data_IF_205746275447
#
_entry.id   IF_205746275447
#
_cell.length_a   1.000
_cell.length_b   1.000
_cell.length_c   1.000
_cell.angle_alpha   90.00
_cell.angle_beta   90.00
_cell.angle_gamma   90.00
#
_symmetry.space_group_name_H-M   'P 1'
#
loop_
_entity.id
_entity.type
_entity.pdbx_description
1 polymer ?
#
# COMPACT_ATOMS: atom_id res chain seq x y z
N UNK A 1 -12.10 -50.37 -22.68
CA UNK A 1 -11.46 -49.10 -22.48
C UNK A 1 -10.42 -49.26 -21.11
N UNK A 2 -8.92 -48.76 -21.42
CA UNK A 2 -7.67 -48.73 -20.03
C UNK A 2 -8.41 -48.01 -19.32
N UNK A 3 -8.40 -48.34 -17.83
CA UNK A 3 -8.78 -48.27 -17.01
C UNK A 3 -7.46 -47.74 -15.94
N UNK A 4 -7.86 -46.17 -14.72
CA UNK A 4 -6.42 -46.34 -13.81
C UNK A 4 -6.85 -45.95 -12.83
N UNK A 5 -6.23 -46.32 -11.93
CA UNK A 5 -6.56 -46.16 -10.15
C UNK A 5 -5.95 -44.43 -10.04
N UNK A 6 -6.43 -43.71 -8.92
CA UNK A 6 -6.08 -42.49 -8.91
C UNK A 6 -4.25 -42.09 -8.71
N UNK A 7 -3.75 -42.70 -8.31
CA UNK A 7 -2.41 -42.65 -8.77
C UNK A 7 -1.80 -43.57 -9.77
N UNK A 8 -2.34 -44.11 -10.75
CA UNK A 8 -1.84 -44.28 -11.85
C UNK A 8 -2.68 -43.18 -13.00
N UNK A 9 -3.91 -42.61 -12.77
CA UNK A 9 -4.46 -40.96 -13.63
C UNK A 9 -3.00 -40.29 -13.11
N UNK A 10 -3.80 -39.89 -12.20
CA UNK A 10 -2.68 -39.01 -11.51
C UNK A 10 -0.94 -38.78 -11.98
N UNK A 11 -0.18 -40.13 -12.31
CA UNK A 11 1.24 -40.42 -12.83
C UNK A 11 0.81 -39.95 -14.23
N UNK A 12 0.18 -40.38 -14.90
CA UNK A 12 0.07 -40.03 -16.20
C UNK A 12 -0.48 -38.97 -16.98
N UNK A 13 -0.99 -37.77 -15.90
CA UNK A 13 -1.37 -36.57 -16.27
C UNK A 13 -0.55 -35.35 -15.28
N UNK A 14 0.66 -36.11 -14.41
CA UNK A 14 1.54 -35.32 -14.03
C UNK A 14 0.49 -33.91 -12.84
N UNK A 15 0.07 -34.89 -12.18
CA UNK A 15 -0.90 -34.12 -10.74
C UNK A 15 -0.42 -34.98 -9.69
N UNK A 16 -1.24 -34.12 -8.65
CA UNK A 16 -1.17 -35.23 -7.33
C UNK A 16 -2.17 -35.81 -7.31
N UNK A 17 -2.39 -36.88 -6.53
CA UNK A 17 -3.85 -37.68 -6.02
C UNK A 17 -5.11 -37.02 -5.65
N UNK A 18 -4.35 -35.75 -4.62
CA UNK A 18 -5.27 -34.84 -3.45
C UNK A 18 -5.60 -34.44 -4.64
N UNK A 19 -5.43 -33.85 -6.14
CA UNK A 19 -5.93 -32.80 -6.97
C UNK A 19 -6.77 -33.57 -7.43
N UNK A 20 -6.86 -34.77 -7.90
CA UNK A 20 -7.99 -35.38 -8.10
C UNK A 20 -9.05 -35.57 -7.54
N UNK A 21 -8.72 -35.63 -6.39
CA UNK A 21 -10.06 -36.09 -5.10
C UNK A 21 -10.71 -35.18 -4.75
N UNK A 22 -9.88 -33.63 -4.65
CA UNK A 22 -10.69 -32.67 -4.58
C UNK A 22 -11.25 -32.36 -5.83
N UNK A 23 -11.13 -32.54 -6.97
CA UNK A 23 -12.00 -32.37 -8.17
C UNK A 23 -12.90 -33.40 -8.25
N UNK A 24 -12.98 -34.80 -7.75
CA UNK A 24 -14.16 -35.55 -7.15
C UNK A 24 -15.03 -35.03 -6.40
N UNK A 25 -14.30 -34.39 -5.33
CA UNK A 25 -15.56 -33.43 -4.47
C UNK A 25 -16.47 -32.79 -4.85
N UNK A 26 -16.13 -31.75 -5.42
CA UNK A 26 -16.17 -30.42 -6.49
C UNK A 26 -17.59 -31.36 -7.57
N UNK A 27 -17.55 -32.60 -7.87
CA UNK A 27 -18.44 -33.38 -8.72
C UNK A 27 -17.61 -32.80 -9.98
N UNK A 28 -16.31 -32.53 -10.88
CA UNK A 28 -15.63 -32.10 -11.57
C UNK A 28 -15.15 -33.33 -12.41
N UNK A 29 -14.96 -34.45 -11.57
CA UNK A 29 -14.29 -35.73 -12.39
C UNK A 29 -15.16 -37.13 -11.44
N UNK A 30 -15.64 -37.63 -12.09
CA UNK A 30 -16.83 -38.61 -11.79
C UNK A 30 -16.16 -39.69 -11.68
N UNK A 31 -15.31 -40.78 -11.62
CA UNK A 31 -14.87 -42.12 -11.03
C UNK A 31 -15.61 -42.45 -11.27
N UNK A 32 -15.68 -43.99 -12.04
CA UNK A 32 -16.53 -45.51 -11.48
C UNK A 32 -15.84 -46.06 -10.51
N UNK A 33 -16.69 -46.24 -9.37
CA UNK A 33 -16.16 -47.00 -8.34
C UNK A 33 -16.29 -48.84 -8.54
N UNK A 34 -15.70 -49.74 -8.05
CA UNK A 34 -15.96 -50.90 -8.21
C UNK A 34 -16.83 -51.27 -6.89
N UNK A 35 -18.23 -52.41 -7.07
CA UNK A 35 -19.40 -52.40 -6.62
C UNK A 35 -18.82 -53.15 -5.54
N UNK A 36 -17.93 -54.23 -5.46
CA UNK A 36 -16.98 -54.80 -4.46
C UNK A 36 -16.33 -54.31 -3.45
N UNK A 37 -15.35 -53.51 -3.95
CA UNK A 37 -13.89 -53.14 -3.21
C UNK A 37 -14.35 -51.68 -2.83
N UNK A 38 -15.12 -50.55 -3.83
CA UNK A 38 -15.42 -49.61 -4.04
C UNK A 38 -14.08 -48.59 -4.16
N UNK A 39 -13.46 -49.50 -4.97
CA UNK A 39 -11.89 -48.93 -5.52
C UNK A 39 -12.49 -47.50 -6.82
N UNK A 40 -11.41 -46.66 -6.68
CA UNK A 40 -11.95 -45.82 -7.72
C UNK A 40 -11.33 -46.08 -9.01
N UNK A 41 -11.57 -46.44 -10.15
CA UNK A 41 -11.43 -46.16 -11.60
C UNK A 41 -11.86 -45.16 -12.46
N UNK A 42 -10.77 -44.75 -12.95
CA UNK A 42 -10.69 -43.43 -14.43
C UNK A 42 -10.15 -43.99 -15.65
N UNK A 43 -11.03 -43.14 -16.44
CA UNK A 43 -10.62 -43.35 -17.72
C UNK A 43 -9.87 -42.09 -18.38
N UNK A 44 -9.48 -42.15 -20.19
CA UNK A 44 -9.38 -41.33 -20.68
C UNK A 44 -9.95 -40.09 -20.88
N UNK A 45 -11.64 -39.87 -20.62
CA UNK A 45 -11.96 -38.62 -20.33
C UNK A 45 -12.07 -37.97 -19.13
N UNK A 46 -12.00 -38.78 -18.18
CA UNK A 46 -11.60 -38.08 -16.78
C UNK A 46 -10.27 -37.45 -17.04
N UNK A 47 -9.09 -37.88 -17.64
CA UNK A 47 -7.89 -37.16 -18.13
C UNK A 47 -8.60 -35.78 -18.88
N UNK A 48 -9.67 -36.19 -19.93
CA UNK A 48 -10.04 -34.79 -20.49
C UNK A 48 -10.61 -33.47 -19.90
N UNK A 49 -11.82 -34.19 -19.23
CA UNK A 49 -11.73 -33.41 -17.83
C UNK A 49 -11.26 -32.94 -17.15
N UNK A 50 -10.28 -33.55 -16.58
CA UNK A 50 -8.80 -32.43 -15.86
C UNK A 50 -8.71 -31.57 -16.42
N UNK A 51 -8.12 -31.31 -17.69
CA UNK A 51 -7.35 -30.70 -18.56
C UNK A 51 -8.69 -29.18 -18.57
N UNK A 52 -9.42 -29.58 -18.86
CA UNK A 52 -10.44 -28.79 -18.99
C UNK A 52 -10.59 -28.07 -17.73
N UNK A 53 -10.57 -28.86 -15.89
CA UNK A 53 -10.34 -28.23 -15.21
C UNK A 53 -9.20 -26.85 -15.23
N UNK A 54 -8.29 -27.68 -15.29
CA UNK A 54 -7.10 -26.87 -14.78
C UNK A 54 -6.88 -25.78 -15.88
N UNK A 55 -7.57 -25.84 -17.38
CA UNK A 55 -7.53 -24.96 -17.82
C UNK A 55 -8.32 -23.28 -17.16
N UNK A 56 -9.36 -24.07 -16.92
CA UNK A 56 -9.84 -22.35 -15.95
C UNK A 56 -9.28 -22.32 -14.75
N UNK A 57 -8.47 -23.04 -14.38
CA UNK A 57 -8.22 -22.69 -12.89
C UNK A 57 -6.65 -22.22 -13.12
N UNK A 58 -6.04 -22.55 -14.15
CA UNK A 58 -4.58 -21.17 -14.63
C UNK A 58 -5.45 -20.04 -15.26
N UNK A 59 -6.41 -20.20 -15.69
CA UNK A 59 -7.18 -18.77 -15.61
C UNK A 59 -7.48 -18.08 -14.32
N UNK A 60 -7.19 -18.30 -13.12
CA UNK A 60 -7.44 -18.19 -12.07
C UNK A 60 -9.30 -17.92 -11.62
N UNK A 61 -9.57 -18.80 -12.17
CA UNK A 61 -11.20 -18.94 -11.67
C UNK A 61 -10.91 -20.15 -10.06
N UNK A 62 -11.23 -19.88 -9.46
CA UNK A 62 -11.23 -20.44 -8.08
C UNK A 62 -11.83 -21.99 -8.36
N UNK A 63 -11.64 -23.54 -7.39
CA UNK A 63 -11.98 -24.58 -7.61
C UNK A 63 -13.30 -24.78 -8.30
N UNK A 64 -14.14 -23.54 -7.23
CA UNK A 64 -15.78 -23.43 -6.76
C UNK A 64 -16.35 -23.26 -8.36
N UNK A 65 -15.67 -21.88 -8.72
CA UNK A 65 -15.90 -21.22 -10.00
C UNK A 65 -16.26 -22.28 -11.30
N UNK A 66 -14.70 -22.99 -11.42
CA UNK A 66 -14.25 -23.66 -12.22
C UNK A 66 -15.69 -25.28 -12.26
N UNK A 67 -16.20 -25.80 -10.98
CA UNK A 67 -17.05 -26.56 -11.18
C UNK A 67 -18.69 -25.48 -11.46
N UNK A 68 -18.63 -24.79 -10.88
CA UNK A 68 -20.13 -24.17 -11.45
C UNK A 68 -20.18 -23.94 -12.65
N UNK A 69 -19.18 -23.33 -13.54
CA UNK A 69 -18.99 -23.00 -14.62
C UNK A 69 -19.16 -23.89 -15.74
N UNK A 70 -18.15 -25.36 -15.39
CA UNK A 70 -18.02 -26.15 -15.82
C UNK A 70 -19.49 -27.65 -16.31
N UNK A 71 -19.91 -27.42 -14.79
CA UNK A 71 -21.39 -28.23 -14.69
C UNK A 71 -22.77 -27.31 -15.12
N UNK A 72 -22.85 -26.10 -15.49
CA UNK A 72 -24.02 -25.12 -15.23
C UNK A 72 -24.02 -24.61 -16.17
N UNK A 73 -22.86 -23.76 -17.35
CA UNK A 73 -22.65 -22.60 -18.37
C UNK A 73 -23.03 -23.54 -19.60
N UNK A 74 -23.66 -23.22 -20.63
CA UNK A 74 -23.22 -23.27 -22.04
C UNK A 74 -21.72 -22.57 -22.44
N UNK A 75 -21.41 -23.03 -23.86
CA UNK A 75 -20.60 -21.95 -24.25
C UNK A 75 -20.39 -20.74 -24.25
N UNK A 76 -21.98 -19.64 -24.34
CA UNK A 76 -22.16 -18.94 -24.60
C UNK A 76 -21.99 -17.98 -22.91
N UNK A 77 -22.17 -18.87 -22.20
CA UNK A 77 -22.26 -18.11 -20.20
C UNK A 77 -21.12 -18.57 -20.04
N UNK A 78 -20.11 -19.57 -20.85
CA UNK A 78 -18.62 -19.75 -20.60
C UNK A 78 -17.47 -18.90 -21.14
N UNK A 79 -18.17 -18.28 -22.40
CA UNK A 79 -17.62 -17.15 -23.00
C UNK A 79 -17.50 -15.32 -22.29
N UNK A 80 -19.02 -15.39 -21.69
CA UNK A 80 -19.37 -13.93 -20.67
C UNK A 80 -18.29 -14.13 -19.78
N UNK A 81 -18.48 -15.63 -19.26
CA UNK A 81 -17.26 -15.74 -17.89
C UNK A 81 -15.82 -15.33 -18.27
N UNK A 82 -15.71 -16.06 -18.91
CA UNK A 82 -14.19 -15.13 -19.20
C UNK A 82 -13.52 -13.82 -19.69
N UNK A 83 -14.38 -12.97 -20.50
CA UNK A 83 -14.65 -11.83 -20.87
C UNK A 83 -14.56 -10.96 -19.73
N UNK A 84 -15.52 -11.67 -18.24
CA UNK A 84 -15.26 -10.82 -16.41
C UNK A 84 -14.26 -10.92 -16.46
N UNK A 85 -13.70 -12.52 -16.48
CA UNK A 85 -12.29 -12.74 -15.84
C UNK A 85 -10.98 -11.70 -16.43
N UNK A 86 -11.36 -11.36 -17.70
CA UNK A 86 -9.91 -10.45 -18.52
C UNK A 86 -10.58 -9.15 -17.98
N UNK A 87 -11.51 -8.76 -18.21
CA UNK A 87 -11.92 -7.59 -17.37
C UNK A 87 -10.96 -7.10 -15.82
N UNK A 88 -11.60 -8.38 -14.75
CA UNK A 88 -10.63 -8.28 -13.23
C UNK A 88 -9.36 -8.55 -13.50
N UNK A 89 -8.58 -9.14 -14.73
CA UNK A 89 -6.94 -9.11 -14.98
C UNK A 89 -7.04 -7.52 -14.93
N UNK A 90 -7.27 -7.21 -16.08
CA UNK A 90 -6.71 -5.63 -16.70
C UNK A 90 -6.87 -4.79 -15.45
N UNK A 91 -7.79 -4.72 -15.27
CA UNK A 91 -7.80 -3.65 -13.82
C UNK A 91 -6.72 -4.38 -12.31
N UNK A 92 -6.90 -5.20 -12.33
CA UNK A 92 -5.57 -6.29 -11.71
C UNK A 92 -3.95 -5.57 -11.57
N UNK A 93 -4.00 -5.57 -13.19
CA UNK A 93 -3.23 -5.22 -14.05
C UNK A 93 -2.59 -3.36 -14.22
N UNK A 94 -3.73 -2.81 -14.24
CA UNK A 94 -3.61 -1.17 -14.52
C UNK A 94 -3.49 -0.89 -12.45
N UNK A 95 -4.05 -1.44 -11.62
CA UNK A 95 -3.49 -1.52 -10.36
C UNK A 95 -2.39 -1.69 -10.15
N UNK A 96 -1.71 -2.68 -10.56
CA UNK A 96 -0.31 -3.25 -10.41
C UNK A 96 0.60 -2.12 -10.79
N UNK A 97 0.55 -1.43 -12.08
CA UNK A 97 1.05 -0.53 -12.95
C UNK A 97 1.12 0.81 -12.37
N UNK A 98 -0.03 0.96 -11.29
CA UNK A 98 0.33 2.26 -10.31
C UNK A 98 1.16 1.62 -9.20
N UNK A 99 1.31 0.26 -8.16
CA UNK A 99 1.61 -0.28 -7.02
C UNK A 99 2.97 0.02 -7.54
N UNK A 100 3.78 -0.56 -8.22
CA UNK A 100 5.04 -0.60 -8.37
C UNK A 100 6.00 0.42 -8.21
N UNK A 101 5.48 1.59 -9.01
CA UNK A 101 6.32 2.76 -8.81
C UNK A 101 6.14 3.49 -7.32
N UNK A 102 4.89 3.60 -6.96
CA UNK A 102 4.58 3.61 -5.27
C UNK A 102 5.58 3.06 -4.05
N UNK A 103 5.81 1.82 -4.38
CA UNK A 103 6.43 0.96 -3.82
C UNK A 103 8.42 1.39 -4.07
N UNK A 104 8.46 1.55 -5.05
CA UNK A 104 9.70 2.31 -5.71
C UNK A 104 10.15 2.86 -5.04
N UNK A 105 9.35 4.79 -5.21
CA UNK A 105 9.51 5.49 -4.60
C UNK A 105 9.65 5.34 -2.94
N UNK A 106 8.71 4.35 -2.25
CA UNK A 106 9.06 4.74 -1.36
C UNK A 106 10.40 3.86 -0.16
N UNK A 107 10.82 2.91 -1.11
CA UNK A 107 11.46 2.54 -0.96
C UNK A 107 13.29 2.97 -1.06
N UNK A 108 13.13 3.56 -2.21
CA UNK A 108 14.25 5.05 -2.13
C UNK A 108 14.08 5.78 -1.56
N UNK A 109 12.51 6.61 -0.84
CA UNK A 109 12.82 7.48 0.40
C UNK A 109 12.89 6.76 1.42
N UNK A 110 13.15 5.48 1.80
CA UNK A 110 13.43 5.00 3.13
C UNK A 110 14.98 4.57 2.91
N UNK A 111 15.38 4.64 1.93
CA UNK A 111 16.98 4.51 2.42
C UNK A 111 17.41 5.57 2.43
N UNK A 112 17.24 6.77 1.86
CA UNK A 112 17.43 8.11 2.48
C UNK A 112 17.68 8.11 4.01
N UNK A 113 16.99 6.81 5.02
CA UNK A 113 16.92 7.35 6.19
C UNK A 113 18.06 6.05 6.55
N UNK A 114 18.62 5.37 6.18
CA UNK A 114 20.27 4.46 5.93
C UNK A 114 21.43 4.75 5.72
N UNK A 115 21.31 6.66 5.34
CA UNK A 115 22.67 7.35 4.84
C UNK A 115 23.50 7.73 6.19
N UNK A 116 24.80 7.32 5.73
CA UNK A 116 25.27 7.65 7.30
C UNK A 116 25.66 8.90 7.58
N UNK A 117 25.72 9.62 6.71
CA UNK A 117 26.10 11.50 6.43
C UNK A 117 24.55 11.83 5.63
N UNK A 118 23.60 12.27 6.79
CA UNK A 118 22.12 12.62 6.64
C UNK A 118 22.60 14.12 6.33
N UNK A 119 23.38 14.61 5.20
CA UNK A 119 23.11 16.12 4.57
C UNK A 119 21.77 16.67 4.68
N UNK A 120 21.82 18.46 5.04
CA UNK A 120 20.70 18.88 4.66
C UNK A 120 20.19 18.78 3.19
N UNK A 121 19.23 18.83 2.58
CA UNK A 121 18.93 18.73 1.34
C UNK A 121 18.15 19.95 1.14
N UNK A 122 18.84 21.47 0.32
CA UNK A 122 17.42 22.24 -0.16
C UNK A 122 16.94 21.20 -1.50
N UNK A 123 15.52 21.44 -1.52
CA UNK A 123 14.63 21.25 -2.26
C UNK A 123 13.32 21.93 -2.32
N UNK A 124 12.30 21.29 -2.88
CA UNK A 124 11.22 21.81 -3.30
C UNK A 124 10.03 20.16 -2.76
N UNK A 125 9.30 21.12 -1.61
CA UNK A 125 8.39 20.47 -1.19
C UNK A 125 7.30 20.03 -1.86
N UNK A 126 6.51 19.40 -2.24
CA UNK A 126 5.28 19.02 -3.00
C UNK A 126 4.45 19.58 -2.34
N UNK A 127 3.69 19.83 -3.18
CA UNK A 127 2.23 20.23 -2.63
C UNK A 127 1.15 19.40 -1.70
N UNK A 128 0.52 19.47 -0.91
CA UNK A 128 -0.80 18.61 -0.66
C UNK A 128 -1.79 19.10 0.01
N UNK A 129 -2.96 18.18 0.25
CA UNK A 129 -4.26 18.48 0.58
C UNK A 129 -4.11 17.20 1.69
N UNK A 130 -4.27 18.28 2.84
CA UNK A 130 -4.06 17.83 4.39
C UNK A 130 -5.26 17.78 5.31
N UNK A 131 -5.61 16.27 5.25
CA UNK A 131 -6.68 16.09 6.50
C UNK A 131 -6.00 16.20 8.02
N UNK A 132 -6.43 17.14 8.82
CA UNK A 132 -5.98 16.96 10.22
C UNK A 132 -6.64 16.18 11.00
N UNK A 133 -6.40 14.99 11.57
CA UNK A 133 -6.79 13.97 12.19
C UNK A 133 -7.07 14.49 13.98
N UNK A 134 -5.92 15.46 13.93
CA UNK A 134 -5.71 15.35 15.60
C UNK A 134 -5.34 17.03 15.50
N UNK A 135 -5.64 17.70 16.49
CA UNK A 135 -4.88 18.82 17.64
C UNK A 135 -4.09 18.71 18.49
N UNK A 136 -2.57 19.19 17.96
CA UNK A 136 -2.12 18.56 19.36
C UNK A 136 -2.06 16.73 19.81
N UNK A 137 -2.44 15.99 20.75
CA UNK A 137 -2.41 14.86 21.06
C UNK A 137 -3.98 14.31 21.15
N UNK A 138 -4.66 15.53 20.83
CA UNK A 138 -6.32 14.71 20.78
C UNK A 138 -7.03 14.83 19.17
N UNK A 139 -7.43 13.30 18.88
CA UNK A 139 -8.32 13.16 17.71
C UNK A 139 -9.55 14.33 17.97
N UNK A 140 -9.63 15.18 16.21
CA UNK A 140 -10.50 15.96 16.46
C UNK A 140 -11.32 15.66 15.10
N UNK A 141 -12.37 14.92 14.90
CA UNK A 141 -13.02 14.95 13.48
C UNK A 141 -14.31 14.47 13.54
N UNK A 142 -14.88 15.24 12.35
CA UNK A 142 -16.11 15.45 12.29
C UNK A 142 -16.90 14.19 11.92
N UNK A 143 -17.94 13.55 11.76
CA UNK A 143 -18.80 12.24 10.38
C UNK A 143 -18.06 12.13 9.59
N UNK A 144 -17.68 13.57 8.93
CA UNK A 144 -17.64 13.63 7.88
C UNK A 144 -16.08 13.63 7.31
N UNK A 145 -15.28 14.20 8.45
CA UNK A 145 -13.90 13.71 8.03
C UNK A 145 -13.55 12.24 8.46
N UNK A 146 -14.37 11.67 9.05
CA UNK A 146 -13.80 10.13 9.45
C UNK A 146 -14.17 9.33 8.58
N UNK A 147 -15.26 9.88 7.78
CA UNK A 147 -15.52 9.19 6.11
C UNK A 147 -14.13 9.18 5.28
N UNK A 148 -13.85 10.51 4.94
CA UNK A 148 -12.55 11.36 4.05
C UNK A 148 -11.03 10.68 4.69
N UNK A 149 -11.46 10.72 5.79
CA UNK A 149 -9.76 9.91 6.64
C UNK A 149 -9.56 8.28 5.93
N UNK A 150 -11.31 7.81 6.24
CA UNK A 150 -11.16 6.51 5.83
C UNK A 150 -10.71 5.95 4.46
N UNK A 151 -11.44 6.70 3.32
CA UNK A 151 -11.03 7.05 1.90
C UNK A 151 -9.41 7.21 1.85
N UNK A 152 -9.39 7.99 2.39
CA UNK A 152 -7.16 8.16 2.35
C UNK A 152 -6.60 7.06 3.37
N UNK A 153 -7.16 6.57 4.70
CA UNK A 153 -6.31 5.11 4.49
C UNK A 153 -6.55 3.66 3.37
N UNK A 154 -7.46 4.17 3.09
CA UNK A 154 -7.53 2.71 1.58
C UNK A 154 -6.46 3.20 0.72
N UNK A 155 -6.08 4.70 0.23
CA UNK A 155 -5.45 4.79 -0.93
C UNK A 155 -4.37 4.56 -0.57
N UNK A 156 -3.59 4.46 0.95
CA UNK A 156 -2.06 4.30 0.77
C UNK A 156 -1.29 2.94 0.04
N UNK A 157 -0.48 2.93 -0.41
CA UNK A 157 0.86 3.98 -0.24
C UNK A 157 0.69 5.69 -0.98
N UNK A 158 -0.50 5.87 -1.73
CA UNK A 158 -0.30 6.76 -2.16
C UNK A 158 -0.95 8.42 -1.40
N UNK A 159 -1.76 7.92 -0.67
CA UNK A 159 -1.82 9.01 0.71
C UNK A 159 -0.49 8.70 1.28
N UNK A 160 -0.58 9.74 2.08
CA UNK A 160 0.98 9.98 3.16
C UNK A 160 0.68 10.68 4.75
N UNK A 161 1.50 9.93 5.49
CA UNK A 161 0.86 10.51 6.89
C UNK A 161 1.99 11.80 7.20
N UNK A 162 0.93 12.83 7.35
CA UNK A 162 1.78 14.29 7.88
C UNK A 162 1.74 14.59 9.63
N UNK A 163 2.91 15.04 9.60
CA UNK A 163 3.12 16.13 10.62
C UNK A 163 2.99 17.66 10.37
N UNK A 164 2.53 18.26 10.89
CA UNK A 164 2.31 19.36 10.37
C UNK A 164 2.84 20.61 11.80
N UNK A 165 4.10 20.73 12.37
CA UNK A 165 3.49 21.66 13.05
C UNK A 165 3.70 23.53 13.13
N UNK A 166 3.00 23.94 13.44
CA UNK A 166 2.53 25.45 13.38
C UNK A 166 3.55 26.40 13.48
N UNK A 167 3.09 27.51 12.50
CA UNK A 167 4.61 28.73 12.65
C UNK A 167 5.05 28.84 13.65
N UNK A 168 6.33 28.96 14.38
CA UNK A 168 6.83 29.80 15.32
C UNK A 168 6.85 28.34 16.71
N UNK A 169 6.18 27.44 16.37
CA UNK A 169 6.60 26.14 17.23
C UNK A 169 7.81 25.87 17.21
N UNK A 170 8.79 26.13 16.67
CA UNK A 170 10.28 25.24 16.66
C UNK A 170 10.79 26.87 17.62
N UNK A 171 10.57 27.91 17.20
CA UNK A 171 10.94 29.07 18.08
C UNK A 171 10.95 28.96 19.58
N UNK A 172 10.14 28.77 20.35
CA UNK A 172 9.61 28.82 21.43
C UNK A 172 9.03 29.79 22.40
N UNK A 173 8.34 30.61 21.46
CA UNK A 173 7.51 31.89 21.71
C UNK A 173 5.84 31.68 21.88
N UNK A 174 5.58 30.12 22.18
CA UNK A 174 4.30 29.81 22.75
C UNK A 174 4.35 28.23 23.06
N UNK A 175 2.96 28.07 22.74
CA UNK A 175 3.01 26.07 23.08
C UNK A 175 3.17 25.55 22.08
N UNK A 176 3.57 24.72 22.12
CA UNK A 176 3.99 23.57 20.63
C UNK A 176 2.74 22.89 20.18
N UNK A 177 2.33 23.46 18.88
CA UNK A 177 1.04 23.10 18.50
C UNK A 177 1.43 22.08 16.76
N UNK A 178 0.97 20.95 16.90
CA UNK A 178 0.99 20.45 15.88
C UNK A 178 -0.40 19.99 15.51
N UNK A 179 -0.69 19.57 14.71
CA UNK A 179 -1.17 18.49 13.71
C UNK A 179 -1.20 17.31 13.14
N UNK A 180 -1.57 16.13 13.73
CA UNK A 180 -1.26 14.60 12.85
C UNK A 180 -2.54 14.87 11.65
N UNK A 181 -2.32 13.99 10.94
CA UNK A 181 -2.98 13.45 9.66
C UNK A 181 -2.39 12.97 8.35
N UNK A 182 -3.75 12.71 7.43
CA UNK A 182 -3.34 12.03 6.32
C UNK A 182 -3.45 13.35 4.78
N UNK A 183 -2.31 13.05 3.68
CA UNK A 183 -2.87 13.97 3.14
C UNK A 183 -2.50 13.22 1.57
N UNK A 184 -3.14 13.98 0.89
CA UNK A 184 -2.62 13.54 -0.94
C UNK A 184 -1.55 14.23 -1.31
N UNK A 185 -0.64 14.03 -2.38
CA UNK A 185 -0.02 14.69 -3.17
C UNK A 185 -0.78 15.59 -3.99
N UNK A 186 -0.77 17.19 -4.32
CA UNK A 186 -1.11 17.81 -5.28
C UNK A 186 -1.68 17.18 -6.69
N UNK A 187 -0.25 16.25 -6.97
CA UNK A 187 0.00 15.86 -8.41
C UNK A 187 -0.72 14.41 -8.58
N UNK A 188 -1.40 14.17 -7.42
CA UNK A 188 -2.47 12.71 -6.95
C UNK A 188 -3.80 12.87 -6.24
N UNK A 189 -4.30 14.17 -6.48
CA UNK A 189 -5.33 14.39 -5.81
C UNK A 189 -6.78 14.76 -6.98
N UNK A 190 -6.74 14.36 -8.12
CA UNK A 190 -7.72 14.41 -9.38
C UNK A 190 -8.59 13.51 -8.84
N UNK A 191 -9.78 14.10 -8.78
CA UNK A 191 -10.86 13.25 -8.55
C UNK A 191 -11.18 13.48 -7.18
N UNK A 192 -10.94 14.00 -6.21
CA UNK A 192 -10.68 13.69 -4.83
C UNK A 192 -11.57 14.99 -4.46
N UNK A 193 -11.93 15.24 -3.21
CA UNK A 193 -13.26 16.62 -3.17
C UNK A 193 -11.86 17.45 -1.58
N UNK A 194 -11.07 18.16 -2.53
CA UNK A 194 -9.79 18.68 -2.45
C UNK A 194 -10.52 20.08 -1.25
N UNK A 195 -11.66 20.24 -1.50
CA UNK A 195 -12.70 21.50 -1.13
C UNK A 195 -12.43 21.39 0.71
N UNK A 196 -12.52 20.06 0.95
CA UNK A 196 -12.76 19.65 2.41
C UNK A 196 -11.39 19.33 3.29
N UNK A 197 -10.13 19.87 2.46
CA UNK A 197 -9.14 19.66 2.45
C UNK A 197 -7.69 20.60 2.99
N UNK A 198 -7.56 21.01 3.33
CA UNK A 198 -6.43 22.17 4.18
C UNK A 198 -5.36 21.98 3.04
N UNK A 199 -5.22 22.96 1.82
CA UNK A 199 -4.51 23.14 1.01
C UNK A 199 -3.06 23.53 1.87
N UNK A 200 -1.56 22.66 1.30
CA UNK A 200 -0.33 23.26 1.33
C UNK A 200 0.45 23.39 0.96
N UNK A 201 0.55 24.31 0.00
CA UNK A 201 0.98 24.97 -1.35
C UNK A 201 2.81 24.33 -1.33
N UNK A 202 2.94 23.79 -2.71
CA UNK A 202 4.88 23.71 -2.75
C UNK A 202 5.61 24.87 -2.03
N UNK A 203 6.57 24.46 -1.77
CA UNK A 203 7.54 25.26 -0.94
C UNK A 203 9.09 25.14 -1.08
N UNK A 204 9.60 26.32 -1.51
CA UNK A 204 11.43 25.82 -1.05
C UNK A 204 11.77 25.58 0.55
N UNK A 205 12.36 24.53 0.50
CA UNK A 205 12.75 23.80 1.96
C UNK A 205 13.64 23.14 1.99
N UNK A 206 14.54 23.78 3.16
CA UNK A 206 15.66 22.82 3.72
C UNK A 206 14.95 21.62 4.23
N UNK A 207 15.29 19.96 3.73
CA UNK A 207 15.00 18.73 3.97
C UNK A 207 15.57 18.21 5.06
N UNK A 208 15.23 17.80 6.43
CA UNK A 208 16.56 17.10 7.28
C UNK A 208 15.57 15.65 7.38
N UNK A 209 16.58 14.43 7.41
CA UNK A 209 16.25 13.25 7.69
C UNK A 209 16.46 13.08 9.00
N UNK A 210 15.68 12.19 9.74
CA UNK A 210 15.14 11.98 11.52
C UNK A 210 14.80 10.67 11.68
N UNK A 211 15.64 10.26 12.47
CA UNK A 211 15.24 9.25 13.72
C UNK A 211 14.95 9.37 14.54
N UNK A 212 13.38 9.06 15.00
CA UNK A 212 12.69 9.43 16.02
C UNK A 212 12.24 8.58 17.15
N UNK A 213 12.51 8.34 18.75
CA UNK A 213 11.61 7.25 19.58
C UNK A 213 10.85 7.89 19.25
N UNK A 214 9.61 6.67 18.86
CA UNK A 214 7.89 6.64 18.30
C UNK A 214 7.62 6.98 19.66
N UNK A 215 8.24 6.41 20.78
CA UNK A 215 7.82 6.63 22.48
C UNK A 215 7.43 7.94 23.14
N UNK A 216 8.50 8.81 22.79
CA UNK A 216 8.31 10.18 22.96
C UNK A 216 7.46 10.67 22.72
N UNK A 217 6.77 11.73 22.76
CA UNK A 217 5.74 12.63 23.10
C UNK A 217 5.93 13.93 21.79
N UNK A 218 5.35 14.08 21.03
CA UNK A 218 5.97 15.29 20.17
C UNK A 218 5.60 16.08 20.83
N UNK A 219 6.90 16.55 20.87
CA UNK A 219 7.55 17.90 21.65
C UNK A 219 8.25 18.86 21.21
N UNK A 220 8.56 20.00 21.30
CA UNK A 220 10.05 20.71 21.17
C UNK A 220 11.30 20.05 21.54
N UNK A 221 11.84 19.31 22.36
CA UNK A 221 12.03 18.29 22.95
C UNK A 221 12.69 17.40 21.79
N UNK A 222 11.73 16.51 21.03
CA UNK A 222 12.00 15.64 20.06
C UNK A 222 12.25 16.39 18.84
N UNK A 223 12.23 17.91 18.62
CA UNK A 223 12.65 18.40 17.69
C UNK A 223 14.26 19.28 17.77
N UNK A 224 14.86 18.72 18.62
CA UNK A 224 16.40 19.18 19.36
C UNK A 224 17.15 19.28 18.24
N UNK A 225 16.98 18.58 17.51
CA UNK A 225 18.32 18.47 16.65
C UNK A 225 18.51 19.38 15.80
N UNK A 226 16.59 19.54 15.36
CA UNK A 226 16.15 20.71 13.97
C UNK A 226 16.67 21.59 14.30
N UNK A 227 16.22 21.92 15.98
CA UNK A 227 16.53 23.79 16.60
C UNK A 227 17.71 24.24 16.16
N UNK A 228 18.33 22.86 16.82
CA UNK A 228 20.18 23.15 16.79
C UNK A 228 21.10 23.43 15.68
N UNK A 229 20.07 22.68 14.58
CA UNK A 229 20.55 22.97 12.84
C UNK A 229 20.62 24.62 12.81
N UNK A 230 19.05 24.69 13.01
CA UNK A 230 18.65 26.12 12.87
C UNK A 230 19.63 27.17 13.17
N UNK A 231 19.83 27.09 14.35
CA UNK A 231 20.91 27.84 15.27
C UNK A 231 22.10 28.16 14.70
N UNK A 232 22.37 27.11 14.33
CA UNK A 232 24.09 27.30 13.86
C UNK A 232 24.08 27.35 12.38
N UNK A 233 22.99 27.26 11.45
CA UNK A 233 22.93 27.90 10.26
C UNK A 233 22.29 29.60 10.25
N UNK A 234 22.02 29.83 11.43
CA UNK A 234 21.39 31.16 11.53
C UNK A 234 20.22 31.52 10.85
N UNK A 235 19.35 30.46 10.49
CA UNK A 235 17.96 30.55 9.94
C UNK A 235 17.18 30.74 10.85
N UNK A 236 15.60 31.34 10.12
CA UNK A 236 14.65 31.19 11.17
C UNK A 236 13.67 30.79 10.36
N UNK A 237 12.30 29.61 10.68
CA UNK A 237 11.23 29.49 10.33
C UNK A 237 9.91 30.51 10.84
N UNK A 238 9.44 30.32 9.75
CA UNK A 238 8.03 31.54 10.42
C UNK A 238 7.11 31.02 9.59
N UNK A 239 7.17 29.94 8.89
CA UNK A 239 5.72 29.29 8.12
C UNK A 239 5.68 27.60 9.00
N UNK A 240 3.87 27.37 8.51
CA UNK A 240 4.17 25.62 9.31
C UNK A 240 5.76 24.88 8.54
N UNK A 241 5.71 24.17 9.93
CA UNK A 241 6.94 23.15 9.17
C UNK A 241 6.14 21.53 8.76
N UNK A 242 6.21 21.07 7.92
CA UNK A 242 5.97 19.77 7.54
C UNK A 242 6.57 18.54 7.27
N UNK A 243 6.43 17.81 8.13
CA UNK A 243 7.21 16.32 8.21
C UNK A 243 6.53 14.87 7.93
N UNK A 244 6.58 14.77 6.90
CA UNK A 244 6.67 13.72 6.08
C UNK A 244 6.74 12.25 7.01
N UNK A 245 6.22 11.25 7.66
CA UNK A 245 6.71 10.24 8.86
C UNK A 245 6.47 8.90 7.85
N UNK A 246 6.98 8.23 7.34
CA UNK A 246 6.67 7.04 5.87
C UNK A 246 5.83 6.12 6.74
N UNK A 247 7.31 5.38 8.02
CA UNK A 247 7.19 4.44 8.78
C UNK A 247 7.91 4.19 9.96
N UNK A 248 7.44 3.52 11.25
CA UNK A 248 8.13 3.52 12.58
C UNK A 248 8.50 1.86 12.16
N UNK A 249 9.53 1.78 12.93
CA UNK A 249 10.40 0.50 12.63
C UNK A 249 10.69 -0.33 14.17
N UNK A 250 11.10 -1.03 14.36
CA UNK A 250 11.37 -1.62 15.59
C UNK A 250 13.02 -1.91 15.14
N UNK A 251 14.08 -0.83 15.90
CA UNK A 251 15.18 -0.77 16.22
C UNK A 251 15.58 -0.98 17.64
N UNK A 252 16.73 -2.25 17.36
CA UNK A 252 17.26 -2.82 18.85
C UNK A 252 16.12 -2.72 20.09
N UNK A 253 15.04 -2.84 20.22
CA UNK A 253 13.80 -3.07 20.65
C UNK A 253 12.82 -1.95 21.23
N UNK A 254 13.49 -0.88 20.46
CA UNK A 254 12.55 0.34 20.25
C UNK A 254 11.96 0.87 19.48
N UNK A 255 10.72 1.55 19.20
CA UNK A 255 9.98 1.79 17.93
C UNK A 255 10.88 3.38 17.52
N UNK A 256 11.30 3.11 16.31
CA UNK A 256 12.24 4.45 15.74
C UNK A 256 10.62 4.98 14.78
N UNK A 257 10.54 6.06 14.92
CA UNK A 257 9.85 7.07 13.12
C UNK A 257 10.78 7.68 12.74
N UNK A 258 10.42 7.46 11.52
CA UNK A 258 11.31 7.96 10.51
C UNK A 258 10.80 9.09 9.67
N UNK A 259 11.33 10.10 10.29
CA UNK A 259 10.50 11.38 9.47
C UNK A 259 11.32 12.36 8.42
N UNK A 260 11.07 13.03 7.36
CA UNK A 260 11.73 14.17 6.65
C UNK A 260 11.27 14.99 7.28
N UNK A 261 11.78 16.24 7.71
CA UNK A 261 11.33 17.66 8.52
C UNK A 261 11.37 18.56 7.01
N UNK A 262 10.31 19.47 6.74
CA UNK A 262 10.62 20.33 5.72
C UNK A 262 10.21 21.29 6.10
N UNK A 263 11.77 22.17 6.39
CA UNK A 263 11.92 23.63 6.89
C UNK A 263 11.74 24.45 5.85
N UNK A 264 10.54 25.16 5.64
CA UNK A 264 10.53 26.46 4.75
C UNK A 264 11.35 27.49 5.18
N UNK A 265 12.15 27.68 4.58
CA UNK A 265 13.44 29.27 4.91
C UNK A 265 13.04 30.14 3.89
N UNK A 266 13.25 31.48 4.22
CA UNK A 266 12.64 32.11 3.17
C UNK A 266 14.03 33.36 2.60
N UNK A 267 15.26 33.04 3.24
CA UNK A 267 16.45 33.37 2.31
C UNK A 267 17.79 32.17 2.79
N UNK A 268 18.82 32.61 2.03
CA UNK A 268 20.07 32.09 2.34
C UNK A 268 20.70 31.29 1.15
N UNK A 269 21.95 31.02 1.77
CA UNK A 269 22.98 30.01 0.90
C UNK A 269 22.41 28.64 0.25
N UNK A 270 20.79 28.26 1.33
CA UNK A 270 20.42 27.25 0.85
C UNK A 270 19.02 26.83 -0.55
N UNK A 271 18.90 28.29 -0.69
CA UNK A 271 17.76 28.57 -1.35
C UNK A 271 18.42 28.81 -2.78
N UNK A 272 19.31 29.62 -2.90
CA UNK A 272 20.00 29.80 -4.44
C UNK A 272 20.17 29.09 -5.28
N UNK A 273 20.42 28.12 -4.87
CA UNK A 273 21.17 26.73 -5.08
C UNK A 273 19.73 25.50 -6.12
N UNK A 274 18.42 26.23 -5.74
CA UNK A 274 17.55 25.51 -6.14
C UNK A 274 17.03 26.38 -7.79
N UNK A 275 17.34 25.78 -8.78
CA UNK A 275 17.48 26.81 -9.93
C UNK A 275 16.27 25.45 -10.44
#
# INVERSE_FOLDING_TARGET
MKQYKVSGLAKEMGVSADLLKLYEEYGLIAPRRDPGSQYRYYNIYDGGQLVSCLTLRNMGFSVRQTADTLRTMDHSALASALEGRRAALEEERARLDRLIPAVEEYAAFLAEFSAPEREPLACVRPGYYFLAQSSSEEFRQTGEQKLLARRLLDELPWSERLLVLRAGALRGDGPFHFQWGLALREDRAEGWPVEALRYLPPRRCVRLMENHDAAVKVSREGFQSVITWLAAEGLAVEEDVVCRVPVTTMEGGMRTAHRAVYLPVADGKWVENLR
#
